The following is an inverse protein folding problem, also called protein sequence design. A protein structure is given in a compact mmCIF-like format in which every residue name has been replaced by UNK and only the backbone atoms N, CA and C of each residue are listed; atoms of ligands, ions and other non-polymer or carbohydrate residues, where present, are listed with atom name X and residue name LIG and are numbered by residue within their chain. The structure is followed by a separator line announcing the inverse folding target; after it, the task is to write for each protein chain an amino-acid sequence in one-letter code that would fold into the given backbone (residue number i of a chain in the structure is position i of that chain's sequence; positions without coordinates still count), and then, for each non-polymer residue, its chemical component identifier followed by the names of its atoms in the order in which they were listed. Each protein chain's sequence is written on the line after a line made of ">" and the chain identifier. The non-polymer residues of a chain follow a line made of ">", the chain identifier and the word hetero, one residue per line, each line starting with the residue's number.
data_IF_006815329566
#
_entry.id   IF_006815329566
#
_cell.length_a   1.000
_cell.length_b   1.000
_cell.length_c   1.000
_cell.angle_alpha   90.00
_cell.angle_beta   90.00
_cell.angle_gamma   90.00
#
_symmetry.space_group_name_H-M   'P 1'
#
loop_
_entity.id
_entity.type
_entity.pdbx_description
1 polymer ?
#
# COMPACT_ATOMS: atom_id res chain seq x y z
N UNK A 1 4.51 -7.09 5.66
CA UNK A 1 6.12 -6.98 5.56
C UNK A 1 6.16 -5.94 4.53
N UNK A 2 6.90 -4.40 4.91
CA UNK A 2 7.41 -3.98 3.77
C UNK A 2 8.77 -4.17 2.89
N UNK A 3 9.01 -3.77 1.71
CA UNK A 3 10.20 -4.60 1.22
C UNK A 3 10.60 -3.03 0.44
N UNK A 4 12.22 -3.03 0.67
CA UNK A 4 12.74 -1.53 0.35
C UNK A 4 13.41 -1.88 -0.90
N UNK A 5 12.91 -1.64 -2.06
CA UNK A 5 14.25 -2.18 -2.87
C UNK A 5 14.63 -0.73 -4.05
N UNK A 6 15.86 -1.16 -4.36
CA UNK A 6 16.21 0.02 -5.79
C UNK A 6 16.54 -0.90 -6.65
N UNK A 7 16.12 -0.16 -8.03
CA UNK A 7 16.08 -0.72 -9.16
C UNK A 7 16.98 0.07 -9.74
N UNK A 8 18.37 -1.22 -10.23
CA UNK A 8 19.56 -0.58 -11.16
C UNK A 8 19.16 -0.01 -12.58
N UNK A 9 19.97 0.49 -13.31
CA UNK A 9 19.66 0.97 -14.65
C UNK A 9 19.00 -0.20 -15.66
N UNK A 10 19.78 -1.20 -15.50
CA UNK A 10 19.75 -2.48 -15.58
C UNK A 10 18.87 -3.02 -15.45
N UNK A 11 17.76 -2.20 -14.46
CA UNK A 11 16.34 -3.31 -14.49
C UNK A 11 16.36 -4.23 -13.18
N UNK A 12 17.94 -4.34 -12.34
CA UNK A 12 18.17 -5.46 -11.46
C UNK A 12 17.72 -5.07 -10.30
N UNK A 13 16.27 -5.62 -9.57
CA UNK A 13 16.14 -5.13 -8.40
C UNK A 13 16.87 -5.16 -7.15
N UNK A 14 17.65 -4.84 -6.58
CA UNK A 14 18.62 -5.06 -5.12
C UNK A 14 17.44 -4.90 -3.81
N UNK A 15 17.13 -5.43 -2.97
CA UNK A 15 16.58 -5.48 -1.51
C UNK A 15 17.15 -4.34 -0.88
N UNK A 16 17.09 -3.86 -0.11
CA UNK A 16 17.51 -3.25 0.81
C UNK A 16 17.80 -3.78 2.32
N UNK A 17 16.50 -3.10 2.51
CA UNK A 17 15.33 -3.52 3.94
C UNK A 17 14.31 -4.13 3.52
N UNK A 18 13.93 -5.11 4.88
CA UNK A 18 12.74 -5.74 5.38
C UNK A 18 11.79 -4.93 6.68
N UNK A 19 10.74 -4.46 6.72
CA UNK A 19 10.39 -3.77 7.20
C UNK A 19 9.29 -4.56 8.02
N UNK A 20 9.22 -5.02 9.50
CA UNK A 20 8.28 -6.13 9.84
C UNK A 20 6.62 -5.44 10.01
N UNK A 21 7.10 -3.57 10.06
CA UNK A 21 6.04 -3.53 10.26
C UNK A 21 5.84 -1.83 9.28
N UNK A 22 5.66 -2.28 7.84
CA UNK A 22 5.43 -0.81 7.46
C UNK A 22 4.94 0.01 7.50
N UNK A 23 4.39 1.27 7.13
CA UNK A 23 4.00 2.48 7.28
C UNK A 23 2.76 2.16 6.60
N UNK A 24 1.68 2.70 7.62
CA UNK A 24 -0.27 1.87 6.85
C UNK A 24 -0.54 3.70 6.83
N UNK A 25 0.36 4.62 7.25
CA UNK A 25 -0.74 6.00 7.29
C UNK A 25 -1.18 6.63 5.93
N UNK A 26 -2.21 6.81 5.76
CA UNK A 26 -2.74 7.39 4.08
C UNK A 26 -2.69 9.08 4.82
N UNK A 27 -2.10 9.74 5.62
CA UNK A 27 -2.02 11.01 5.89
C UNK A 27 -0.43 11.47 5.42
N UNK A 28 -0.77 12.87 5.15
CA UNK A 28 0.96 13.57 4.54
C UNK A 28 1.21 14.42 5.04
N UNK A 29 2.03 15.05 5.93
CA UNK A 29 2.59 16.23 6.81
C UNK A 29 3.06 17.05 5.31
N UNK A 30 2.32 18.30 5.27
CA UNK A 30 2.75 19.12 3.89
C UNK A 30 3.76 20.06 4.63
N UNK A 31 5.24 20.61 4.63
CA UNK A 31 5.83 20.91 5.70
C UNK A 31 6.13 22.33 5.33
N UNK A 32 4.76 22.63 4.22
CA UNK A 32 4.93 24.00 3.88
C UNK A 32 4.45 25.47 4.90
N UNK A 33 3.78 24.93 5.91
CA UNK A 33 3.69 25.93 7.09
C UNK A 33 3.14 25.10 8.51
N UNK A 34 4.08 26.05 9.58
CA UNK A 34 3.91 25.01 10.79
C UNK A 34 2.53 24.69 11.48
N UNK A 35 1.74 25.17 10.46
CA UNK A 35 0.06 24.72 11.02
C UNK A 35 -0.64 24.59 9.62
N UNK A 36 0.06 23.58 8.93
CA UNK A 36 -1.36 23.00 7.65
C UNK A 36 -1.60 21.43 8.70
N UNK A 37 -3.34 21.16 8.54
CA UNK A 37 -3.78 19.87 8.60
C UNK A 37 -3.17 18.94 7.92
N UNK A 38 -3.14 17.95 8.54
CA UNK A 38 -2.77 16.67 7.38
C UNK A 38 -3.67 16.57 6.11
N UNK A 39 -2.75 16.45 5.42
CA UNK A 39 -3.15 16.13 3.98
C UNK A 39 -3.80 14.92 3.09
N UNK A 40 -4.68 14.12 3.29
CA UNK A 40 -5.05 12.95 2.90
C UNK A 40 -4.44 12.76 1.56
N UNK A 41 -3.55 11.75 1.06
CA UNK A 41 -2.62 11.13 -0.06
C UNK A 41 -3.47 9.88 -0.58
N UNK A 42 -4.39 11.19 -1.96
CA UNK A 42 -4.70 10.16 -2.71
C UNK A 42 -4.07 8.63 -3.05
N UNK A 43 -3.36 8.85 -3.38
CA UNK A 43 -2.01 7.33 -3.98
C UNK A 43 -1.89 6.77 -3.15
N UNK A 44 -1.54 7.02 -1.76
CA UNK A 44 -1.62 5.91 -0.75
C UNK A 44 -2.97 5.29 -0.13
N UNK A 45 -4.31 6.08 -0.16
CA UNK A 45 -5.22 5.72 0.33
C UNK A 45 -5.33 4.50 -0.94
N UNK A 46 -5.62 4.90 -2.13
CA UNK A 46 -5.91 3.94 -3.06
C UNK A 46 -4.68 2.59 -3.06
N UNK A 47 -3.39 2.92 -2.63
CA UNK A 47 -2.95 1.45 -2.91
C UNK A 47 -3.17 0.99 -1.16
N UNK A 48 -3.38 1.39 -0.14
CA UNK A 48 -3.17 0.83 1.70
C UNK A 48 -4.24 0.33 1.87
N UNK A 49 -5.53 1.21 1.37
CA UNK A 49 -7.27 1.02 1.85
C UNK A 49 -6.89 -0.40 1.42
N UNK A 50 -7.03 -0.86 -0.01
CA UNK A 50 -7.11 -2.07 -0.74
C UNK A 50 -6.07 -3.44 -0.01
N UNK A 51 -5.37 -3.04 -0.12
CA UNK A 51 -4.05 -3.65 0.47
C UNK A 51 -4.42 -4.38 1.85
N UNK A 52 -5.04 -3.80 2.89
CA UNK A 52 -5.32 -3.78 4.19
C UNK A 52 -6.50 -4.84 3.67
N UNK A 53 -7.86 -4.01 3.31
CA UNK A 53 -8.72 -5.08 2.80
C UNK A 53 -8.70 -6.54 2.73
N UNK A 54 -8.21 -6.56 1.62
CA UNK A 54 -7.55 -7.70 0.92
C UNK A 54 -7.09 -8.66 1.24
N UNK A 55 -5.79 -8.16 2.12
CA UNK A 55 -4.89 -9.09 3.60
C UNK A 55 -5.96 -9.65 4.37
N UNK A 56 -7.22 -8.90 5.26
CA UNK A 56 -8.23 -9.30 5.89
C UNK A 56 -8.81 -10.18 5.48
N UNK A 57 -9.78 -10.06 3.95
CA UNK A 57 -10.31 -11.04 3.42
C UNK A 57 -9.72 -12.49 3.16
N UNK A 58 -8.32 -12.01 2.48
CA UNK A 58 -7.57 -13.23 2.55
C UNK A 58 -7.42 -14.54 4.11
N UNK A 59 -7.46 -13.54 5.29
CA UNK A 59 -6.72 -14.42 6.29
C UNK A 59 -8.15 -14.90 6.85
N UNK A 60 -9.33 -14.29 6.64
CA UNK A 60 -11.07 -14.82 6.21
C UNK A 60 -11.10 -15.85 5.29
N UNK A 61 -10.50 -15.90 4.31
CA UNK A 61 -11.07 -16.82 3.69
C UNK A 61 -12.17 -16.51 2.40
N UNK A 62 -12.42 -14.72 2.53
CA UNK A 62 -13.36 -15.00 1.45
C UNK A 62 -12.67 -13.39 0.32
N UNK A 63 -11.51 -13.90 0.54
CA UNK A 63 -10.83 -12.61 -0.91
C UNK A 63 -11.13 -13.46 -2.07
N UNK A 64 -11.91 -14.60 -2.77
CA UNK A 64 -11.96 -15.47 -3.93
C UNK A 64 -13.51 -14.44 -3.91
N UNK A 65 -14.41 -14.52 -3.04
CA UNK A 65 -16.02 -14.10 -2.70
C UNK A 65 -16.12 -13.02 -3.35
N UNK A 66 -14.50 -11.72 -3.18
CA UNK A 66 -14.80 -10.42 -3.96
C UNK A 66 -14.52 -10.32 -5.44
N UNK A 67 -13.85 -11.63 -5.68
CA UNK A 67 -13.26 -11.31 -7.30
C UNK A 67 -13.57 -12.06 -7.98
N UNK A 68 -14.79 -13.30 -7.92
CA UNK A 68 -15.13 -14.44 -8.85
C UNK A 68 -16.21 -13.44 -9.34
N UNK A 69 -16.54 -12.50 -9.26
CA UNK A 69 -17.81 -11.67 -9.99
C UNK A 69 -17.36 -10.72 -11.45
N UNK A 70 -16.15 -11.34 -12.00
CA UNK A 70 -15.48 -10.39 -12.96
C UNK A 70 -15.63 -11.59 -14.10
N UNK A 71 -15.45 -12.57 -13.97
CA UNK A 71 -15.23 -13.70 -15.22
C UNK A 71 -16.91 -13.98 -15.51
N UNK A 72 -17.89 -13.17 -15.51
CA UNK A 72 -19.11 -13.47 -16.70
C UNK A 72 -19.33 -12.41 -17.28
N UNK A 73 -18.84 -12.57 -18.69
CA UNK A 73 -18.88 -11.56 -20.05
C UNK A 73 -18.32 -12.41 -21.18
#
# INVERSE_FOLDING_TARGET
>A
MGFDIIVKKDGTPILLEVNSAPSLSIDHNVFTEEISPPVRSIVDEMIKVPLVRDTILLVLNQLENQYTHVNVA
#
